data_IF_846192950452
#
_entry.id   IF_846192950452
#
_cell.length_a   1.000
_cell.length_b   1.000
_cell.length_c   1.000
_cell.angle_alpha   90.00
_cell.angle_beta   90.00
_cell.angle_gamma   90.00
#
_symmetry.space_group_name_H-M   'P 1'
#
loop_
_entity.id
_entity.type
_entity.pdbx_description
1 polymer ?
#
# COMPACT_ATOMS: atom_id res chain seq x y z
N UNK A 1 86.55 61.48 -43.64
CA UNK A 1 86.48 62.31 -43.48
C UNK A 1 86.23 63.25 -41.70
N UNK A 2 86.26 63.17 -41.09
CA UNK A 2 86.23 63.69 -39.73
C UNK A 2 84.92 63.69 -38.54
N UNK A 3 85.65 63.20 -37.28
CA UNK A 3 85.10 62.79 -36.19
C UNK A 3 85.31 64.31 -35.69
N UNK A 4 83.99 65.00 -34.80
CA UNK A 4 84.87 65.04 -32.99
C UNK A 4 84.25 64.57 -32.48
N UNK A 5 84.93 63.73 -31.48
CA UNK A 5 85.29 63.95 -30.11
C UNK A 5 84.02 64.59 -28.75
N UNK A 6 84.10 63.14 -27.89
CA UNK A 6 83.73 63.55 -26.90
C UNK A 6 83.48 64.46 -26.23
N UNK A 7 82.29 64.63 -24.90
CA UNK A 7 82.16 64.84 -23.65
C UNK A 7 81.88 63.90 -22.78
N UNK A 8 83.04 62.97 -22.29
CA UNK A 8 83.14 62.43 -21.01
C UNK A 8 83.04 63.25 -19.90
N UNK A 9 81.46 63.20 -19.50
CA UNK A 9 80.78 64.26 -18.58
C UNK A 9 81.25 63.27 -17.31
N UNK A 10 82.64 64.03 -16.15
CA UNK A 10 83.05 63.39 -14.90
C UNK A 10 81.86 63.71 -13.96
N UNK A 11 80.99 62.58 -13.69
CA UNK A 11 80.12 62.74 -12.62
C UNK A 11 80.76 63.05 -11.22
N UNK A 12 80.17 64.06 -10.65
CA UNK A 12 81.01 64.22 -9.85
C UNK A 12 80.53 62.99 -7.92
N UNK A 13 81.21 62.81 -7.38
CA UNK A 13 81.41 62.13 -6.19
C UNK A 13 79.92 62.36 -5.64
N UNK A 14 79.60 62.96 -5.42
CA UNK A 14 77.80 63.31 -5.11
C UNK A 14 76.78 62.99 -6.05
N UNK A 15 76.93 62.44 -7.14
CA UNK A 15 75.73 62.21 -8.08
C UNK A 15 75.92 60.48 -8.48
N UNK A 16 77.35 60.09 -7.77
CA UNK A 16 76.78 59.03 -7.59
C UNK A 16 76.78 58.04 -6.43
N UNK A 17 76.89 58.87 -5.37
CA UNK A 17 76.39 58.50 -4.07
C UNK A 17 74.35 58.98 -4.05
N UNK A 18 73.97 59.81 -4.85
CA UNK A 18 72.61 59.90 -5.21
C UNK A 18 71.89 58.95 -6.08
N UNK A 19 72.58 58.41 -7.30
CA UNK A 19 72.31 57.51 -7.74
C UNK A 19 72.18 55.75 -7.44
N UNK A 20 73.46 55.77 -6.44
CA UNK A 20 73.36 54.34 -5.81
C UNK A 20 72.25 54.59 -4.55
N UNK A 21 71.70 55.33 -3.66
CA UNK A 21 71.23 55.57 -3.02
C UNK A 21 69.85 55.62 -3.21
N UNK A 22 68.96 55.78 -4.43
CA UNK A 22 67.75 55.63 -4.86
C UNK A 22 67.62 54.15 -5.40
N UNK A 23 68.68 53.52 -5.91
CA UNK A 23 68.61 52.11 -6.57
C UNK A 23 68.26 50.96 -5.43
N UNK A 24 69.21 51.82 -4.21
CA UNK A 24 69.05 50.64 -3.14
C UNK A 24 67.91 50.72 -2.27
N UNK A 25 67.50 51.83 -2.11
CA UNK A 25 66.20 52.07 -1.67
C UNK A 25 64.94 51.37 -2.66
N UNK A 26 64.77 52.07 -3.88
CA UNK A 26 63.76 51.11 -4.84
C UNK A 26 64.19 49.81 -5.07
N UNK A 27 65.22 48.87 -4.63
CA UNK A 27 65.93 47.38 -4.51
C UNK A 27 65.09 47.09 -3.05
N UNK A 28 64.89 47.57 -2.01
CA UNK A 28 64.87 46.96 -0.68
C UNK A 28 63.10 47.21 -0.86
N UNK A 29 62.38 48.43 -1.35
CA UNK A 29 61.34 48.48 -1.16
C UNK A 29 60.47 46.95 -2.20
N UNK A 30 61.20 46.86 -3.64
CA UNK A 30 60.58 46.25 -3.95
C UNK A 30 60.45 44.15 -3.09
N UNK A 31 62.11 44.30 -3.03
CA UNK A 31 62.24 43.21 -1.43
C UNK A 31 61.19 43.31 -0.97
N UNK A 32 60.89 43.95 -0.04
CA UNK A 32 60.32 43.93 0.71
C UNK A 32 58.88 43.57 0.39
N UNK A 33 58.42 44.09 -0.58
CA UNK A 33 56.98 43.84 -1.11
C UNK A 33 56.87 42.35 -1.68
N UNK A 34 57.49 41.54 -1.85
CA UNK A 34 58.15 40.19 -2.71
C UNK A 34 58.48 39.20 -1.24
N UNK A 35 58.54 39.93 -0.32
CA UNK A 35 58.44 39.36 1.25
C UNK A 35 57.51 38.91 1.42
N UNK A 36 56.70 40.25 1.66
CA UNK A 36 55.38 40.23 2.40
C UNK A 36 54.02 39.38 1.63
N UNK A 37 54.37 39.43 0.24
CA UNK A 37 53.28 38.75 -1.00
C UNK A 37 53.66 37.25 -0.33
N UNK A 38 54.99 36.93 -0.57
CA UNK A 38 55.58 35.35 -0.17
C UNK A 38 54.66 34.73 1.41
N UNK A 39 54.78 35.97 2.43
CA UNK A 39 54.60 35.59 3.74
C UNK A 39 52.99 35.04 3.60
N UNK A 40 52.05 35.78 2.54
CA UNK A 40 50.64 36.38 2.58
C UNK A 40 50.27 34.81 2.04
N UNK A 41 50.86 34.49 0.97
CA UNK A 41 51.01 32.95 0.49
C UNK A 41 50.87 31.90 0.92
N UNK A 42 51.83 31.70 1.75
CA UNK A 42 52.51 30.89 3.24
C UNK A 42 51.51 30.74 4.25
N UNK A 43 50.71 31.90 4.37
CA UNK A 43 49.98 31.75 5.06
C UNK A 43 48.61 31.28 4.74
N UNK A 44 48.02 31.80 3.73
CA UNK A 44 47.11 30.50 3.05
C UNK A 44 47.32 29.65 2.75
N UNK A 45 48.64 28.92 2.41
CA UNK A 45 48.48 27.41 2.31
C UNK A 45 48.86 26.77 3.57
N UNK A 46 49.13 27.44 4.39
CA UNK A 46 49.08 27.20 6.15
C UNK A 46 47.65 26.58 6.49
N UNK A 47 46.85 27.76 5.99
CA UNK A 47 45.28 27.66 6.45
C UNK A 47 44.79 26.47 4.98
N UNK A 48 44.91 26.35 4.27
CA UNK A 48 44.73 25.37 3.28
C UNK A 48 45.01 24.36 3.88
N UNK A 49 46.19 23.79 4.10
CA UNK A 49 47.09 22.78 4.48
C UNK A 49 45.93 22.05 6.42
N UNK A 50 46.25 23.19 6.51
CA UNK A 50 44.87 22.85 8.10
C UNK A 50 43.66 22.53 7.92
N UNK A 51 43.01 22.93 6.74
CA UNK A 51 41.73 22.92 5.89
C UNK A 51 41.91 21.01 5.68
N UNK A 52 42.59 21.11 4.97
CA UNK A 52 42.79 19.41 4.23
C UNK A 52 42.92 18.50 5.39
N UNK A 53 43.68 18.92 6.40
CA UNK A 53 43.98 17.68 7.84
C UNK A 53 42.69 18.23 8.29
N UNK A 54 41.93 18.94 8.62
CA UNK A 54 40.48 18.83 9.51
C UNK A 54 39.67 17.78 8.50
N UNK A 55 39.79 17.82 7.12
CA UNK A 55 38.74 17.40 6.68
C UNK A 55 38.99 15.75 5.94
N UNK A 56 40.29 15.41 5.83
CA UNK A 56 40.80 14.45 5.82
C UNK A 56 41.12 13.29 6.48
N UNK A 57 41.50 13.75 7.97
CA UNK A 57 41.75 13.06 9.13
C UNK A 57 40.65 13.04 10.15
N UNK A 58 40.62 14.45 11.15
CA UNK A 58 39.67 14.76 11.89
C UNK A 58 37.97 14.33 11.00
N UNK A 59 37.28 14.80 10.09
CA UNK A 59 35.91 14.51 9.75
C UNK A 59 35.96 13.79 8.69
N UNK A 60 36.84 12.80 8.22
CA UNK A 60 37.28 11.82 7.46
C UNK A 60 36.04 10.78 7.04
N UNK A 61 35.75 9.92 8.87
CA UNK A 61 34.93 9.18 8.76
C UNK A 61 32.82 9.47 8.64
N UNK A 62 33.12 11.54 8.98
CA UNK A 62 32.03 11.58 8.89
C UNK A 62 31.28 12.10 7.36
N UNK A 63 32.52 12.22 6.44
CA UNK A 63 32.29 12.57 5.12
C UNK A 63 32.26 11.40 4.37
N UNK A 64 32.82 10.32 4.83
CA UNK A 64 33.08 9.39 3.92
C UNK A 64 31.54 8.26 3.99
N UNK A 65 30.74 8.54 5.47
CA UNK A 65 29.06 8.13 5.97
C UNK A 65 28.58 9.20 5.04
N UNK A 66 28.60 10.50 4.85
CA UNK A 66 27.99 11.63 3.94
C UNK A 66 28.10 11.09 2.62
N UNK A 67 29.19 10.37 2.09
CA UNK A 67 29.42 9.97 0.46
C UNK A 67 28.88 8.79 0.26
N UNK A 68 28.96 8.05 1.18
CA UNK A 68 28.64 6.50 1.02
C UNK A 68 26.79 6.55 1.13
N UNK A 69 26.48 7.62 2.23
CA UNK A 69 24.87 7.66 2.08
C UNK A 69 24.20 8.35 0.86
N UNK A 70 25.27 9.05 0.58
CA UNK A 70 24.81 9.46 -0.98
C UNK A 70 24.92 9.14 -2.08
N UNK A 71 25.73 7.46 -2.53
CA UNK A 71 26.80 6.62 -3.34
C UNK A 71 25.38 5.62 -3.22
N UNK A 72 25.34 4.90 -1.88
CA UNK A 72 24.72 3.48 -1.71
C UNK A 72 23.39 4.13 -1.55
N UNK A 73 22.17 3.37 -2.05
CA UNK A 73 21.03 3.56 -1.86
C UNK A 73 19.93 1.76 -1.74
N UNK A 74 19.17 2.25 -0.75
CA UNK A 74 18.42 0.83 -0.44
C UNK A 74 17.33 0.51 -1.55
N UNK A 75 17.21 -0.22 -2.67
CA UNK A 75 16.07 -0.42 -3.18
C UNK A 75 15.27 -1.95 -2.34
N UNK A 76 14.06 -1.54 -1.71
CA UNK A 76 13.31 -2.89 -1.41
C UNK A 76 12.41 -3.41 -2.74
N UNK A 77 12.70 -4.77 -2.69
CA UNK A 77 12.31 -5.77 -3.01
C UNK A 77 10.19 -6.33 -2.41
N UNK A 78 9.66 -6.07 -3.60
CA UNK A 78 8.12 -6.37 -2.71
C UNK A 78 8.29 -8.25 -2.63
N UNK A 79 7.68 -8.71 -2.05
CA UNK A 79 7.55 -10.28 -1.90
C UNK A 79 6.38 -10.95 -2.84
N UNK A 80 6.50 -12.32 -3.07
CA UNK A 80 5.05 -12.43 -3.81
C UNK A 80 4.25 -13.10 -3.00
N UNK A 81 2.72 -12.26 -3.12
CA UNK A 81 1.62 -12.58 -2.23
C UNK A 81 1.38 -14.56 -2.16
N UNK A 82 1.55 -14.32 -0.83
CA UNK A 82 0.51 -15.75 -0.55
C UNK A 82 -0.65 -16.16 -1.88
N UNK A 83 -1.07 -17.81 -2.43
CA UNK A 83 -2.35 -17.55 -2.97
C UNK A 83 -3.21 -18.19 -2.20
N UNK A 84 -4.22 -18.28 -1.82
CA UNK A 84 -5.37 -18.68 -1.81
C UNK A 84 -6.04 -19.45 -2.19
N UNK A 85 -6.73 -20.89 -1.77
CA UNK A 85 -7.14 -22.19 -2.04
C UNK A 85 -8.37 -22.00 -2.02
N UNK A 86 -9.50 -23.05 -2.27
CA UNK A 86 -10.50 -23.61 -1.75
C UNK A 86 -10.11 -24.71 -1.09
N UNK A 87 -11.03 -25.89 0.04
CA UNK A 87 -10.64 -27.15 0.24
C UNK A 87 -10.64 -27.89 -0.46
N UNK A 88 -10.31 -27.97 -1.32
CA UNK A 88 -9.94 -29.05 -2.85
C UNK A 88 -8.83 -28.88 -3.92
N UNK A 89 -8.62 -27.30 -3.14
CA UNK A 89 -6.96 -26.98 -3.95
C UNK A 89 -7.40 -26.32 -5.24
N UNK A 90 -8.20 -25.46 -5.74
CA UNK A 90 -8.96 -24.94 -6.28
C UNK A 90 -8.63 -23.55 -6.21
N UNK A 91 -7.93 -22.55 -6.97
CA UNK A 91 -7.11 -21.72 -7.20
C UNK A 91 -8.84 -20.44 -6.79
N UNK A 92 -8.83 -19.77 -5.62
CA UNK A 92 -9.27 -18.76 -5.54
C UNK A 92 -8.77 -16.91 -5.53
N UNK A 93 -7.67 -17.38 -5.34
CA UNK A 93 -7.06 -15.41 -5.18
C UNK A 93 -5.41 -16.07 -6.04
N UNK A 94 -5.08 -15.17 -7.19
CA UNK A 94 -3.98 -15.59 -7.64
C UNK A 94 -3.02 -14.29 -8.00
N UNK A 95 -1.34 -14.32 -8.28
CA UNK A 95 -0.96 -13.11 -8.96
C UNK A 95 -0.26 -13.45 -10.51
N UNK A 96 -1.26 -12.92 -11.07
CA UNK A 96 -0.99 -12.25 -12.97
C UNK A 96 0.08 -11.80 -13.19
N UNK A 97 1.13 -12.24 -13.69
CA UNK A 97 2.12 -10.82 -14.67
C UNK A 97 1.24 -10.11 -15.49
N UNK A 98 0.90 -9.09 -15.30
CA UNK A 98 1.08 -7.72 -16.32
C UNK A 98 2.16 -7.14 -16.53
N UNK A 99 1.58 -6.27 -17.71
CA UNK A 99 3.07 -5.54 -18.29
C UNK A 99 2.48 -3.99 -17.80
N UNK A 100 3.41 -3.25 -16.42
CA UNK A 100 3.05 -2.21 -16.72
C UNK A 100 4.16 -0.83 -16.88
N UNK A 101 3.31 0.10 -17.23
CA UNK A 101 4.05 1.42 -18.05
C UNK A 101 4.64 1.97 -16.61
N UNK A 102 6.03 2.01 -16.76
CA UNK A 102 6.39 2.53 -15.32
C UNK A 102 7.20 3.70 -16.05
N UNK A 103 7.83 4.81 -15.35
CA UNK A 103 8.53 6.01 -15.39
C UNK A 103 9.49 6.35 -14.22
N UNK A 104 10.70 6.73 -15.04
CA UNK A 104 11.88 7.07 -13.32
C UNK A 104 12.20 7.99 -13.77
N UNK A 105 11.66 9.19 -13.09
CA UNK A 105 11.83 10.82 -13.06
C UNK A 105 12.86 11.65 -13.35
N UNK A 106 13.82 11.03 -12.91
CA UNK A 106 15.48 11.22 -13.10
C UNK A 106 16.10 11.20 -14.61
N UNK A 107 15.00 10.80 -14.93
CA UNK A 107 15.88 10.67 -16.87
C UNK A 107 15.01 11.71 -17.86
N UNK A 108 13.97 12.11 -17.28
CA UNK A 108 13.35 13.33 -17.95
C UNK A 108 13.53 14.71 -17.52
N UNK A 109 13.31 15.55 -18.42
CA UNK A 109 13.63 16.81 -18.40
C UNK A 109 12.37 17.56 -17.96
N UNK A 110 11.59 17.20 -18.80
CA UNK A 110 9.72 17.55 -18.89
C UNK A 110 8.96 16.27 -19.05
N UNK A 111 8.58 15.88 -17.28
CA UNK A 111 7.79 14.82 -17.50
C UNK A 111 6.22 14.65 -17.97
N UNK A 112 5.53 16.11 -17.68
CA UNK A 112 4.42 16.48 -18.06
C UNK A 112 4.18 16.57 -19.39
N UNK A 113 4.91 16.81 -20.13
CA UNK A 113 4.91 17.02 -21.49
C UNK A 113 4.92 15.20 -21.99
N UNK A 114 6.22 14.60 -21.71
CA UNK A 114 6.09 13.19 -21.78
C UNK A 114 5.01 12.54 -21.66
N UNK A 115 4.60 12.94 -20.74
CA UNK A 115 3.66 11.58 -19.64
C UNK A 115 1.97 11.86 -20.70
N UNK A 116 1.75 13.07 -21.44
CA UNK A 116 0.93 13.69 -22.62
C UNK A 116 0.86 12.92 -24.06
N UNK A 117 2.40 12.85 -24.08
CA UNK A 117 2.78 12.21 -25.36
C UNK A 117 2.84 10.78 -26.01
N UNK A 118 2.91 10.14 -24.66
CA UNK A 118 2.91 8.61 -23.94
C UNK A 118 1.56 8.30 -24.01
N UNK A 119 0.42 8.70 -23.80
CA UNK A 119 -0.60 8.67 -22.93
C UNK A 119 -1.68 8.87 -24.79
N UNK A 120 -1.16 9.78 -25.11
CA UNK A 120 -1.56 9.82 -26.79
C UNK A 120 -1.17 8.65 -27.77
N UNK A 121 0.01 8.33 -27.38
CA UNK A 121 0.78 7.66 -28.30
C UNK A 121 0.26 6.18 -28.47
N UNK A 122 -0.13 5.38 -27.48
CA UNK A 122 -0.44 4.82 -26.84
C UNK A 122 -1.91 4.44 -26.27
N UNK A 123 -2.65 5.37 -26.79
CA UNK A 123 -4.34 5.28 -26.82
C UNK A 123 -4.64 4.74 -25.06
N UNK A 124 -3.87 5.59 -24.15
CA UNK A 124 -3.99 4.94 -22.69
C UNK A 124 -5.74 5.02 -22.22
N UNK A 125 -6.23 6.69 -22.48
CA UNK A 125 -7.10 6.69 -22.21
C UNK A 125 -7.23 7.64 -20.67
N UNK A 126 -6.29 7.80 -20.39
CA UNK A 126 -6.11 8.58 -19.10
C UNK A 126 -6.46 10.00 -18.88
N UNK A 127 -7.30 10.03 -18.02
CA UNK A 127 -7.83 11.64 -17.88
C UNK A 127 -6.94 12.75 -17.13
N UNK A 128 -7.17 14.15 -17.15
CA UNK A 128 -6.22 14.94 -16.23
C UNK A 128 -6.61 14.72 -14.91
N UNK A 129 -7.53 13.80 -14.55
CA UNK A 129 -7.74 13.49 -12.78
C UNK A 129 -5.85 12.35 -12.47
N UNK A 130 -6.14 11.32 -13.42
CA UNK A 130 -5.17 10.58 -13.36
C UNK A 130 -3.63 11.09 -13.53
N UNK A 131 -3.73 12.34 -14.39
CA UNK A 131 -2.44 12.86 -14.66
C UNK A 131 -1.82 13.57 -13.08
N UNK A 132 -3.10 14.30 -12.42
CA UNK A 132 -3.06 14.95 -11.41
C UNK A 132 -2.13 13.78 -10.21
N UNK A 133 -2.78 12.79 -10.23
CA UNK A 133 -2.53 12.09 -9.30
C UNK A 133 -1.27 11.64 -9.57
N UNK A 134 -1.02 11.05 -10.59
CA UNK A 134 0.56 10.59 -11.15
C UNK A 134 1.34 12.03 -10.79
N UNK A 135 1.27 13.10 -11.18
CA UNK A 135 2.51 14.14 -10.82
C UNK A 135 2.45 14.45 -9.12
N UNK A 136 1.34 13.99 -8.23
CA UNK A 136 1.37 14.20 -6.91
C UNK A 136 2.59 12.79 -6.78
N UNK A 137 2.24 11.89 -6.76
CA UNK A 137 3.28 10.40 -6.81
C UNK A 137 4.66 10.73 -7.36
N UNK A 138 4.90 11.59 -8.36
CA UNK A 138 6.28 11.96 -8.38
C UNK A 138 6.89 13.06 -7.26
N UNK A 139 6.04 14.07 -7.04
CA UNK A 139 6.84 15.26 -6.09
C UNK A 139 6.79 14.51 -4.73
N UNK A 140 5.69 13.50 -4.40
CA UNK A 140 5.75 12.45 -3.19
C UNK A 140 7.42 11.39 -3.09
N UNK A 141 7.97 11.05 -4.26
CA UNK A 141 8.37 9.96 -4.85
C UNK A 141 10.00 10.51 -4.87
N UNK A 142 10.84 9.31 -5.34
CA UNK A 142 12.31 9.93 -5.03
C UNK A 142 12.36 9.58 -6.56
N UNK A 143 13.29 10.83 -7.18
CA UNK A 143 13.55 11.06 -8.50
C UNK A 143 13.86 9.73 -9.15
N UNK A 144 14.67 8.69 -8.66
CA UNK A 144 15.00 7.51 -9.05
C UNK A 144 13.99 6.26 -9.32
N UNK A 145 13.12 6.47 -8.55
CA UNK A 145 11.83 5.67 -7.96
C UNK A 145 11.06 5.43 -9.38
N UNK A 146 10.66 4.03 -9.73
CA UNK A 146 9.93 4.00 -10.42
C UNK A 146 8.98 4.36 -10.06
N UNK A 147 8.19 5.08 -10.94
CA UNK A 147 6.47 5.82 -10.83
C UNK A 147 5.58 4.76 -12.10
N UNK A 148 4.77 4.01 -11.35
CA UNK A 148 3.76 3.59 -12.52
C UNK A 148 2.80 4.97 -13.12
N UNK A 149 2.33 4.46 -14.37
CA UNK A 149 1.66 5.54 -14.97
C UNK A 149 0.31 4.30 -15.28
N UNK A 150 0.62 3.18 -15.65
CA UNK A 150 -0.53 1.88 -15.74
C UNK A 150 -0.24 0.56 -15.78
N UNK A 151 -1.01 0.04 -15.23
CA UNK A 151 -0.84 -1.63 -14.80
C UNK A 151 -1.47 -2.51 -16.01
N UNK A 152 -1.67 -1.67 -16.90
CA UNK A 152 -3.18 -2.56 -18.24
C UNK A 152 -2.36 -2.55 -19.92
N UNK A 153 -0.76 -2.69 -19.63
CA UNK A 153 -0.56 -2.62 -21.34
C UNK A 153 -1.28 -3.82 -21.89
N UNK A 154 -2.18 -3.48 -23.13
CA UNK A 154 -2.23 -4.99 -24.18
C UNK A 154 -0.30 -4.97 -24.84
N UNK A 155 -0.75 -6.34 -25.71
CA UNK A 155 0.11 -6.30 -26.27
C UNK A 155 0.52 -5.65 -27.50
N UNK A 156 -0.40 -4.98 -27.79
CA UNK A 156 -1.00 -4.36 -29.51
C UNK A 156 0.32 -2.85 -28.64
N UNK A 157 -0.13 -2.69 -27.57
CA UNK A 157 0.24 -1.11 -27.13
C UNK A 157 1.89 -1.38 -26.85
N UNK A 158 2.12 -2.44 -25.92
CA UNK A 158 3.75 -2.78 -25.95
C UNK A 158 4.40 -2.54 -26.89
N UNK A 159 4.05 -3.42 -27.94
CA UNK A 159 4.92 -3.34 -29.63
C UNK A 159 4.69 -2.00 -29.67
N UNK A 160 3.78 -1.08 -29.65
CA UNK A 160 3.86 0.31 -29.80
C UNK A 160 5.27 0.94 -29.63
N UNK A 161 4.88 0.97 -28.50
CA UNK A 161 5.92 1.21 -27.25
C UNK A 161 7.25 1.31 -27.31
N UNK A 162 7.80 -0.26 -27.86
CA UNK A 162 8.94 -1.02 -28.08
C UNK A 162 9.87 -0.39 -29.35
N UNK A 163 8.83 0.16 -30.48
CA UNK A 163 8.82 0.77 -31.57
C UNK A 163 9.69 2.07 -31.24
N UNK A 164 8.74 2.64 -30.08
CA UNK A 164 8.70 4.19 -29.89
C UNK A 164 9.73 4.75 -28.88
N UNK A 165 10.21 3.61 -27.94
CA UNK A 165 11.38 3.87 -27.18
C UNK A 165 12.36 4.57 -26.58
N UNK A 166 12.88 4.57 -27.93
CA UNK A 166 14.14 5.47 -28.50
C UNK A 166 13.85 7.16 -27.68
N UNK A 167 12.39 7.11 -28.15
CA UNK A 167 11.76 8.84 -27.58
C UNK A 167 11.64 8.99 -26.87
N UNK A 168 11.53 8.08 -25.88
CA UNK A 168 11.12 8.19 -24.36
C UNK A 168 11.89 7.55 -23.63
N UNK A 169 13.23 7.73 -22.99
CA UNK A 169 14.41 7.03 -22.60
C UNK A 169 13.67 6.68 -21.04
N UNK A 170 12.87 7.44 -20.53
CA UNK A 170 12.28 7.75 -19.02
C UNK A 170 11.69 6.80 -18.51
N UNK A 171 10.60 6.34 -19.63
CA UNK A 171 9.77 5.17 -19.86
C UNK A 171 9.96 3.89 -19.98
N UNK A 172 9.48 2.85 -19.28
CA UNK A 172 9.61 1.45 -19.41
C UNK A 172 8.54 0.82 -19.42
N UNK A 173 8.59 -0.38 -19.78
CA UNK A 173 7.92 -1.33 -19.53
C UNK A 173 8.40 -2.48 -18.34
N UNK A 174 7.95 -2.92 -17.61
CA UNK A 174 8.19 -4.27 -16.64
C UNK A 174 7.15 -4.73 -16.46
N UNK A 175 7.34 -6.34 -16.12
CA UNK A 175 6.62 -6.99 -15.91
C UNK A 175 6.55 -6.58 -13.98
N UNK A 176 5.03 -6.87 -13.54
CA UNK A 176 4.76 -6.94 -12.24
C UNK A 176 4.04 -7.89 -11.84
N UNK A 177 3.62 -8.67 -10.85
CA UNK A 177 2.41 -9.45 -10.03
C UNK A 177 1.59 -8.46 -9.80
N UNK A 178 0.33 -8.60 -10.31
CA UNK A 178 -1.22 -8.07 -9.34
C UNK A 178 -2.08 -9.33 -9.63
N UNK A 179 -2.79 -8.79 -8.06
CA UNK A 179 -3.73 -9.91 -7.75
C UNK A 179 -4.70 -9.77 -8.83
N UNK A 180 -5.50 -11.20 -8.65
CA UNK A 180 -6.53 -11.48 -9.63
C UNK A 180 -7.20 -12.97 -9.02
N UNK A 181 -8.34 -12.84 -9.17
CA UNK A 181 -9.64 -13.12 -8.69
C UNK A 181 -10.63 -14.01 -9.55
N UNK A 182 -9.94 -15.26 -10.00
CA UNK A 182 -10.71 -15.77 -10.81
C UNK A 182 -12.35 -16.21 -11.06
N UNK A 183 -12.82 -16.63 -9.38
CA UNK A 183 -14.09 -16.85 -9.60
C UNK A 183 -15.01 -15.37 -9.82
N UNK A 184 -14.24 -14.01 -9.82
CA UNK A 184 -14.96 -12.69 -9.94
C UNK A 184 -16.05 -12.62 -9.02
N UNK A 185 -17.39 -11.91 -8.83
CA UNK A 185 -18.02 -12.03 -7.81
C UNK A 185 -18.62 -13.15 -6.79
N UNK A 186 -18.30 -13.94 -7.24
CA UNK A 186 -19.07 -15.62 -6.53
C UNK A 186 -18.18 -15.74 -4.99
N UNK A 187 -17.12 -14.65 -4.71
CA UNK A 187 -16.47 -15.42 -3.76
C UNK A 187 -15.82 -13.61 -2.89
N UNK A 188 -16.33 -13.05 -3.41
CA UNK A 188 -15.59 -11.28 -2.89
C UNK A 188 -16.18 -10.82 -1.70
N UNK A 189 -17.25 -11.07 -0.91
CA UNK A 189 -17.22 -11.22 0.50
C UNK A 189 -16.54 -12.07 1.47
N UNK A 190 -16.11 -13.44 1.03
CA UNK A 190 -15.20 -13.99 1.36
C UNK A 190 -13.64 -14.08 1.46
N UNK A 191 -13.21 -13.72 0.38
CA UNK A 191 -11.89 -13.34 -0.11
C UNK A 191 -11.48 -12.38 0.07
N UNK A 192 -12.18 -11.43 -0.33
CA UNK A 192 -12.40 -10.12 -0.35
C UNK A 192 -11.17 -9.40 -1.27
N UNK A 193 -10.36 -8.39 -1.31
CA UNK A 193 -9.70 -8.10 -2.28
C UNK A 193 -9.18 -6.93 -1.79
N UNK A 194 -7.89 -6.90 -2.48
CA UNK A 194 -6.54 -6.02 -2.20
C UNK A 194 -6.80 -4.54 -2.83
N UNK A 195 -6.79 -3.62 -2.56
CA UNK A 195 -6.26 -2.49 -3.05
C UNK A 195 -5.28 -1.55 -2.90
N UNK A 196 -4.94 -0.47 -3.46
CA UNK A 196 -4.01 0.85 -3.24
C UNK A 196 -3.83 1.06 -2.00
N UNK A 197 -2.75 1.02 -1.40
CA UNK A 197 -2.41 1.75 0.29
C UNK A 197 -3.00 2.86 0.18
N UNK A 198 -3.91 3.39 1.03
CA UNK A 198 -4.26 5.09 0.96
C UNK A 198 -3.57 5.36 2.45
N UNK A 199 -3.51 6.76 2.81
CA UNK A 199 -3.20 7.66 4.02
C UNK A 199 -3.33 6.79 5.49
N UNK A 200 -5.18 6.01 5.56
CA UNK A 200 -5.64 5.19 6.61
C UNK A 200 -4.59 4.01 7.03
N UNK A 201 -4.18 3.34 5.94
CA UNK A 201 -3.62 1.95 5.86
C UNK A 201 -1.77 2.60 6.25
N UNK A 202 -1.81 3.36 5.67
CA UNK A 202 -0.55 3.90 6.12
C UNK A 202 0.05 3.88 7.60
N UNK A 203 -0.52 5.29 8.48
CA UNK A 203 -1.10 5.55 9.02
C UNK A 203 -0.75 4.27 9.98
N UNK A 204 -1.64 3.19 9.76
CA UNK A 204 -1.80 2.05 10.53
C UNK A 204 -0.58 1.12 10.14
N UNK A 205 0.06 1.16 9.16
CA UNK A 205 1.33 0.17 8.56
C UNK A 205 2.46 1.52 9.67
N UNK A 206 2.32 2.72 9.82
CA UNK A 206 3.25 3.36 10.79
C UNK A 206 3.34 3.25 12.08
N UNK A 207 2.12 2.80 12.74
CA UNK A 207 1.70 2.40 13.96
C UNK A 207 1.89 1.53 14.43
N UNK A 208 2.12 0.20 13.36
CA UNK A 208 2.37 -1.09 13.76
C UNK A 208 4.09 -1.23 13.63
N UNK A 209 4.59 -0.24 13.00
CA UNK A 209 6.16 -0.71 12.39
C UNK A 209 6.63 -1.51 11.83
N UNK A 210 5.05 -1.56 10.76
CA UNK A 210 5.57 -2.34 8.98
C UNK A 210 5.98 -1.76 7.74
N UNK A 211 6.25 -0.06 8.05
CA UNK A 211 6.04 0.67 6.87
C UNK A 211 7.29 -0.07 6.27
N UNK A 212 8.43 -0.21 6.34
CA UNK A 212 9.59 -0.71 5.69
C UNK A 212 9.55 -1.76 5.05
N UNK A 213 8.51 -3.14 5.21
CA UNK A 213 8.01 -4.26 4.95
C UNK A 213 7.03 -3.68 3.63
N UNK A 214 6.27 -3.01 3.86
CA UNK A 214 5.32 -2.69 2.67
C UNK A 214 5.64 -1.64 1.20
N UNK A 215 7.31 -0.80 2.12
CA UNK A 215 8.31 -0.08 0.59
C UNK A 215 7.83 -0.19 -0.29
N UNK A 216 8.40 -1.43 -0.91
CA UNK A 216 7.80 -1.99 -2.43
C UNK A 216 6.54 -2.33 -3.06
N UNK A 217 5.89 -2.65 -1.95
CA UNK A 217 3.79 -3.03 -1.86
C UNK A 217 2.78 -1.71 -2.05
N UNK A 218 2.60 -1.78 -2.98
CA UNK A 218 1.56 -0.69 -3.58
C UNK A 218 0.08 -0.97 -2.96
N UNK A 219 -0.40 -2.34 -2.94
CA UNK A 219 -1.32 -2.82 -2.79
C UNK A 219 -1.12 -3.67 -1.09
N UNK A 220 -2.64 -3.18 -0.45
CA UNK A 220 -3.10 -4.41 1.02
C UNK A 220 -4.06 -4.74 0.80
N UNK A 221 -4.46 -5.94 1.71
CA UNK A 221 -5.88 -6.35 1.82
C UNK A 221 -6.65 -5.90 2.77
N UNK A 222 -8.14 -5.29 1.88
CA UNK A 222 -9.24 -4.55 2.36
C UNK A 222 -10.06 -4.90 3.07
N UNK A 223 -10.87 -6.13 2.58
CA UNK A 223 -11.66 -6.93 2.63
C UNK A 223 -11.52 -8.05 2.77
N UNK A 224 -12.31 -8.99 4.05
CA UNK A 224 -12.31 -10.72 3.82
C UNK A 224 -11.05 -11.26 4.44
N UNK A 225 -10.49 -12.75 3.59
CA UNK A 225 -9.56 -13.22 3.87
C UNK A 225 -8.37 -12.66 3.69
N UNK A 226 -7.98 -12.02 2.27
CA UNK A 226 -7.30 -11.05 2.03
C UNK A 226 -7.19 -10.28 3.39
N UNK A 227 -7.21 -9.57 3.90
CA UNK A 227 -7.37 -8.27 5.22
C UNK A 227 -7.53 -8.99 6.21
N UNK A 228 -7.47 -9.99 6.61
CA UNK A 228 -7.42 -10.73 8.16
C UNK A 228 -6.41 -11.77 7.96
N UNK A 229 -5.88 -12.25 7.04
CA UNK A 229 -4.77 -12.91 6.52
C UNK A 229 -3.65 -11.65 6.07
N UNK A 230 -3.52 -10.98 6.01
CA UNK A 230 -2.38 -9.69 5.87
C UNK A 230 -0.72 -10.38 5.86
N UNK A 231 -0.97 -10.31 7.23
CA UNK A 231 0.80 -10.66 7.81
C UNK A 231 0.87 -11.84 7.07
N UNK A 232 0.54 -13.16 6.61
CA UNK A 232 0.33 -14.74 6.22
C UNK A 232 0.47 -14.46 4.58
N UNK A 233 -0.43 -13.50 4.14
CA UNK A 233 -0.34 -13.48 2.69
C UNK A 233 0.65 -12.75 2.26
N UNK A 234 0.94 -11.33 2.68
CA UNK A 234 1.97 -10.42 2.42
C UNK A 234 3.37 -10.97 2.29
N UNK A 235 3.86 -11.52 3.37
CA UNK A 235 5.20 -12.05 3.27
C UNK A 235 5.94 -11.04 4.02
N UNK A 236 7.57 -11.14 3.33
CA UNK A 236 8.45 -10.00 4.45
C UNK A 236 9.33 -9.64 2.94
N UNK A 237 9.54 -7.95 2.75
CA UNK A 237 9.78 -7.39 1.54
C UNK A 237 11.62 -7.92 1.10
N UNK A 238 12.11 -8.32 0.10
CA UNK A 238 13.45 -8.44 0.42
C UNK A 238 14.30 -7.08 -0.13
N UNK A 239 15.67 -6.76 0.12
CA UNK A 239 15.58 -5.53 -0.27
C UNK A 239 17.55 -5.57 -1.10
N UNK A 240 17.81 -4.68 -1.69
CA UNK A 240 19.10 -3.99 -2.75
C UNK A 240 19.82 -3.68 -1.97
N UNK A 241 21.11 -3.34 -2.09
CA UNK A 241 22.14 -2.24 -1.93
C UNK A 241 22.42 -2.04 -3.19
N UNK A 242 22.26 -0.77 -3.41
CA UNK A 242 22.91 -0.20 -5.08
C UNK A 242 23.82 0.77 -5.09
N UNK A 243 25.04 0.64 -6.00
CA UNK A 243 26.31 1.77 -5.88
C UNK A 243 25.16 2.80 -6.75
N UNK A 244 24.83 3.99 -6.48
CA UNK A 244 24.11 5.15 -7.68
C UNK A 244 25.21 6.31 -7.60
N UNK A 245 24.94 6.81 -9.09
CA UNK A 245 25.47 7.99 -9.63
C UNK A 245 25.08 9.14 -9.39
N UNK A 246 25.81 10.23 -9.22
CA UNK A 246 25.12 11.53 -9.16
C UNK A 246 24.08 11.77 -9.60
N UNK A 247 23.83 11.14 -10.90
CA UNK A 247 22.37 11.33 -11.09
C UNK A 247 21.22 10.39 -10.75
N UNK A 248 21.36 9.49 -9.90
CA UNK A 248 20.90 8.88 -9.07
C UNK A 248 20.71 7.10 -9.88
N UNK A 249 21.60 6.79 -10.95
CA UNK A 249 21.68 5.80 -11.82
C UNK A 249 21.69 4.57 -11.25
N UNK A 250 21.23 3.73 -10.78
CA UNK A 250 22.47 2.34 -10.50
C UNK A 250 23.56 2.22 -11.52
N UNK A 251 24.46 1.87 -10.91
CA UNK A 251 25.81 1.65 -11.59
C UNK A 251 26.29 -0.02 -11.35
N UNK A 252 25.79 -0.26 -9.68
CA UNK A 252 26.04 -1.96 -9.52
C UNK A 252 25.20 -2.33 -8.41
N UNK A 253 24.91 -3.32 -8.14
CA UNK A 253 24.44 -4.05 -7.13
C UNK A 253 25.69 -4.68 -6.12
N UNK A 254 25.62 -3.99 -4.70
CA UNK A 254 26.54 -4.11 -3.35
C UNK A 254 26.19 -5.65 -2.79
N UNK A 255 24.90 -5.90 -2.59
CA UNK A 255 24.21 -6.83 -1.50
C UNK A 255 22.71 -6.53 -2.44
N UNK A 256 22.34 -8.37 -2.43
CA UNK A 256 21.09 -8.66 -2.09
C UNK A 256 20.42 -9.17 -1.44
N UNK A 257 19.26 -9.17 -0.59
CA UNK A 257 18.66 -9.86 0.08
C UNK A 257 17.10 -10.09 -0.38
N UNK A 258 16.95 -11.45 -1.18
CA UNK A 258 15.70 -11.85 -1.60
C UNK A 258 14.48 -12.06 -0.65
N UNK A 259 13.73 -11.48 -1.09
CA UNK A 259 11.92 -11.40 -0.25
C UNK A 259 11.73 -12.68 0.02
N UNK A 260 10.97 -12.62 1.28
CA UNK A 260 10.36 -13.88 1.06
C UNK A 260 8.61 -13.85 1.56
N UNK A 261 8.42 -14.84 0.40
CA UNK A 261 6.99 -14.66 -0.30
C UNK A 261 5.80 -15.35 0.94
N UNK A 262 4.92 -14.86 0.74
CA UNK A 262 3.84 -15.29 1.86
C UNK A 262 3.45 -16.51 1.39
N UNK A 263 2.74 -17.14 2.59
CA UNK A 263 2.33 -18.36 2.80
C UNK A 263 0.87 -18.76 2.14
N UNK A 264 0.61 -19.64 1.44
CA UNK A 264 -0.80 -19.62 1.01
C UNK A 264 -1.51 -20.43 1.75
N UNK A 265 -2.99 -20.66 1.79
CA UNK A 265 -4.17 -20.34 2.27
C UNK A 265 -4.87 -21.62 1.78
N UNK A 266 -5.41 -22.37 2.25
CA UNK A 266 -6.38 -23.27 2.15
C UNK A 266 -7.42 -22.94 3.06
N UNK A 267 -8.74 -22.30 2.37
CA UNK A 267 -10.32 -21.91 2.90
C UNK A 267 -10.83 -23.55 3.45
N UNK A 268 -11.47 -23.95 4.19
CA UNK A 268 -12.81 -24.35 4.31
C UNK A 268 -14.18 -24.76 2.73
N UNK A 269 -13.80 -23.44 2.62
CA UNK A 269 -14.83 -23.18 1.30
C UNK A 269 -14.91 -24.71 0.44
N UNK A 270 -15.83 -24.77 -0.08
CA UNK A 270 -16.00 -25.59 -1.29
C UNK A 270 -16.81 -24.76 -2.90
N UNK A 271 -15.65 -24.43 -3.35
CA UNK A 271 -16.36 -23.90 -4.82
C UNK A 271 -17.45 -24.39 -5.19
N UNK A 272 -17.73 -25.28 -5.41
CA UNK A 272 -18.84 -26.07 -6.22
C UNK A 272 -20.42 -25.63 -5.47
N UNK A 273 -20.20 -25.51 -3.74
CA UNK A 273 -20.84 -25.77 -2.76
C UNK A 273 -21.46 -24.26 -3.24
N UNK A 274 -20.01 -22.87 -2.76
CA UNK A 274 -20.44 -21.62 -2.74
C UNK A 274 -21.37 -21.46 -4.50
N UNK A 275 -21.12 -22.26 -5.88
CA UNK A 275 -21.23 -21.64 -6.65
C UNK A 275 -22.81 -21.93 -6.78
N UNK A 276 -23.46 -23.47 -6.55
CA UNK A 276 -24.30 -23.81 -6.23
C UNK A 276 -25.20 -22.80 -5.68
N UNK A 277 -25.21 -22.15 -4.13
CA UNK A 277 -25.75 -21.68 -3.21
C UNK A 277 -26.17 -20.41 -4.03
N UNK A 278 -24.78 -19.22 -4.64
CA UNK A 278 -25.05 -18.12 -5.74
C UNK A 278 -25.73 -18.60 -6.32
N UNK A 279 -25.87 -19.29 -7.67
CA UNK A 279 -26.99 -19.26 -7.98
C UNK A 279 -28.40 -19.79 -8.06
N UNK A 280 -28.66 -20.31 -6.57
CA UNK A 280 -29.92 -20.07 -6.09
C UNK A 280 -30.33 -19.09 -5.40
N UNK A 281 -29.30 -18.07 -5.48
CA UNK A 281 -29.87 -16.44 -4.51
C UNK A 281 -29.95 -15.61 -6.02
N UNK A 282 -29.58 -15.58 -6.81
CA UNK A 282 -29.88 -15.08 -8.12
C UNK A 282 -30.72 -13.95 -8.60
N UNK A 283 -30.94 -12.53 -8.71
CA UNK A 283 -31.53 -12.18 -8.57
C UNK A 283 -32.31 -11.85 -7.23
N UNK A 284 -32.05 -12.32 -6.39
CA UNK A 284 -32.38 -11.74 -4.79
C UNK A 284 -31.27 -11.16 -3.85
N UNK A 285 -31.93 -10.54 -2.73
CA UNK A 285 -31.16 -9.86 -1.83
C UNK A 285 -31.39 -10.82 -0.39
N UNK A 286 -30.14 -11.65 -0.44
CA UNK A 286 -30.42 -13.01 0.52
C UNK A 286 -28.77 -13.32 0.78
N UNK A 287 -28.54 -13.76 1.87
CA UNK A 287 -27.46 -14.52 2.81
C UNK A 287 -27.76 -15.96 2.65
N UNK A 288 -26.87 -16.66 2.34
CA UNK A 288 -26.42 -18.51 2.61
C UNK A 288 -25.31 -18.46 3.38
N UNK A 289 -25.11 -19.14 4.25
CA UNK A 289 -24.39 -20.00 5.30
C UNK A 289 -24.40 -21.84 5.02
N UNK A 290 -23.53 -22.47 4.52
CA UNK A 290 -23.35 -23.83 4.77
C UNK A 290 -22.32 -24.14 5.74
N UNK A 291 -22.68 -24.48 6.61
CA UNK A 291 -21.67 -24.88 7.87
C UNK A 291 -21.51 -26.60 8.17
N UNK A 292 -20.26 -27.40 8.39
CA UNK A 292 -20.77 -28.91 8.83
C UNK A 292 -20.89 -28.82 10.67
N UNK A 293 -21.36 -29.25 10.84
CA UNK A 293 -22.11 -29.19 11.94
C UNK A 293 -21.25 -29.85 13.26
N UNK A 294 -20.39 -30.96 12.58
CA UNK A 294 -19.27 -31.91 13.09
C UNK A 294 -18.20 -30.73 13.56
N UNK A 295 -17.52 -29.89 13.09
CA UNK A 295 -16.38 -28.98 12.90
C UNK A 295 -16.46 -27.85 13.24
N UNK A 296 -17.67 -26.98 12.72
CA UNK A 296 -17.76 -26.21 12.79
C UNK A 296 -17.55 -25.21 11.22
N UNK A 297 -16.56 -26.21 10.14
CA UNK A 297 -16.06 -25.52 8.68
C UNK A 297 -17.46 -25.02 8.01
N UNK A 298 -16.77 -23.60 7.77
CA UNK A 298 -17.69 -22.94 6.70
C UNK A 298 -17.29 -23.52 5.02
N UNK A 299 -18.32 -24.18 4.58
CA UNK A 299 -18.28 -24.71 3.34
C UNK A 299 -18.86 -23.85 2.35
N UNK A 300 -19.87 -22.89 2.41
CA UNK A 300 -20.35 -21.75 1.68
C UNK A 300 -20.89 -20.88 2.60
N UNK A 301 -19.86 -19.17 1.71
CA UNK A 301 -20.86 -18.52 2.74
C UNK A 301 -21.20 -17.44 1.04
N UNK A 302 -22.74 -16.65 1.04
CA UNK A 302 -22.91 -16.68 -0.14
C UNK A 302 -23.72 -15.07 0.30
N UNK A 303 -23.12 -14.37 0.02
CA UNK A 303 -24.10 -12.95 0.25
C UNK A 303 -24.42 -12.15 -1.61
N UNK A 304 -25.33 -12.30 -1.11
CA UNK A 304 -26.35 -11.67 -3.08
C UNK A 304 -27.32 -10.43 -2.52
N UNK A 305 -26.99 -9.71 -3.67
CA UNK A 305 -25.88 -9.28 -4.88
C UNK A 305 -24.64 -9.02 -4.25
N UNK A 306 -23.59 -9.61 -5.22
CA UNK A 306 -22.24 -9.36 -4.77
C UNK A 306 -21.81 -8.50 -6.04
N UNK A 307 -19.87 -8.21 -6.01
CA UNK A 307 -19.32 -7.47 -7.13
C UNK A 307 -18.08 -7.96 -7.52
N UNK A 308 -17.62 -7.96 -8.59
CA UNK A 308 -16.42 -8.24 -8.90
C UNK A 308 -15.21 -7.27 -8.89
N UNK A 309 -14.50 -8.20 -7.57
CA UNK A 309 -13.03 -7.68 -6.86
C UNK A 309 -12.07 -6.97 -7.54
N UNK A 310 -12.15 -7.91 -9.11
CA UNK A 310 -10.81 -7.31 -9.96
C UNK A 310 -11.42 -5.85 -10.17
N UNK A 311 -12.31 -5.58 -9.73
CA UNK A 311 -12.49 -3.94 -10.17
C UNK A 311 -11.51 -2.83 -9.23
N UNK A 312 -11.54 -3.51 -7.93
CA UNK A 312 -10.91 -2.57 -6.88
C UNK A 312 -9.55 -2.82 -7.18
N UNK A 313 -8.76 -4.23 -7.70
CA UNK A 313 -7.51 -4.08 -7.81
C UNK A 313 -7.08 -3.78 -8.96
N UNK A 314 -7.75 -3.19 -10.06
CA UNK A 314 -7.10 -2.88 -11.02
C UNK A 314 -7.47 -1.14 -11.60
N UNK A 315 -7.85 -0.60 -9.84
CA UNK A 315 -8.56 1.10 -9.23
C UNK A 315 -9.84 1.03 -10.00
N UNK A 316 -10.97 1.01 -9.09
CA UNK A 316 -12.15 1.19 -9.63
C UNK A 316 -12.38 2.86 -9.86
N UNK A 317 -12.92 3.16 -10.93
CA UNK A 317 -13.12 4.51 -11.16
C UNK A 317 -14.73 5.26 -10.12
N UNK A 318 -14.66 6.57 -10.28
CA UNK A 318 -15.96 7.05 -9.43
C UNK A 318 -17.22 6.85 -9.88
N UNK A 319 -17.03 6.67 -11.00
CA UNK A 319 -18.18 6.07 -11.60
C UNK A 319 -18.94 5.09 -11.14
N UNK A 320 -17.75 3.87 -11.27
CA UNK A 320 -18.05 1.92 -11.28
C UNK A 320 -18.49 2.18 -8.99
N UNK A 321 -17.33 2.92 -8.94
CA UNK A 321 -18.09 2.89 -7.44
C UNK A 321 -19.46 3.90 -6.87
N UNK A 322 -19.56 4.72 -7.53
CA UNK A 322 -20.72 5.42 -7.38
C UNK A 322 -22.20 4.78 -7.96
N UNK A 323 -22.00 4.04 -8.84
CA UNK A 323 -23.12 2.85 -9.48
C UNK A 323 -23.36 1.68 -8.54
N UNK A 324 -21.95 1.25 -7.59
CA UNK A 324 -22.07 0.21 -6.94
C UNK A 324 -22.43 0.73 -5.22
N UNK A 325 -22.58 1.83 -5.02
CA UNK A 325 -22.54 2.53 -3.81
C UNK A 325 -24.52 2.86 -3.95
N UNK A 326 -24.90 3.77 -4.97
CA UNK A 326 -25.87 3.56 -5.10
C UNK A 326 -26.67 2.53 -5.48
N UNK A 327 -26.49 1.42 -5.44
CA UNK A 327 -27.20 0.59 -6.35
C UNK A 327 -28.27 0.00 -4.87
N UNK A 328 -29.27 0.14 -5.32
CA UNK A 328 -30.66 -0.09 -4.65
C UNK A 328 -30.21 -1.75 -3.70
N UNK A 329 -29.99 -2.37 -4.38
CA UNK A 329 -29.58 -4.15 -4.00
C UNK A 329 -28.45 -3.88 -3.21
N UNK A 330 -27.92 -2.94 -2.81
CA UNK A 330 -26.44 -2.74 -1.81
C UNK A 330 -25.17 -3.80 -1.97
N UNK A 331 -24.63 -4.36 -3.21
CA UNK A 331 -23.92 -5.39 -3.73
C UNK A 331 -22.77 -5.41 -2.51
N UNK A 332 -22.48 -3.94 -1.87
CA UNK A 332 -21.17 -4.31 -0.89
C UNK A 332 -21.48 -4.12 0.32
N UNK A 333 -22.18 -4.74 0.66
CA UNK A 333 -22.94 -5.88 1.98
C UNK A 333 -23.09 -6.63 2.05
N UNK A 334 -22.50 -7.55 3.18
CA UNK A 334 -21.64 -8.85 3.01
C UNK A 334 -23.07 -9.48 4.46
N UNK A 335 -23.83 -9.73 3.49
CA UNK A 335 -25.22 -10.20 4.01
C UNK A 335 -25.32 -11.04 5.30
N UNK A 336 -24.36 -11.90 5.33
CA UNK A 336 -24.07 -13.21 6.23
C UNK A 336 -23.83 -12.71 6.98
N UNK A 337 -22.49 -11.75 7.35
CA UNK A 337 -21.80 -11.07 8.62
C UNK A 337 -22.47 -10.05 9.27
N UNK A 338 -22.76 -9.15 8.69
CA UNK A 338 -23.07 -7.57 8.96
C UNK A 338 -24.92 -7.68 8.66
N UNK A 339 -25.64 -8.79 8.28
CA UNK A 339 -27.01 -8.47 8.12
C UNK A 339 -27.63 -8.87 9.47
N UNK A 340 -28.53 -7.81 9.93
CA UNK A 340 -29.26 -7.96 11.20
C UNK A 340 -30.49 -8.46 10.70
N UNK A 341 -30.39 -10.00 10.74
CA UNK A 341 -31.98 -10.67 10.91
C UNK A 341 -32.78 -10.90 11.86
N UNK A 342 -33.63 -10.87 12.02
CA UNK A 342 -34.20 -11.00 13.37
C UNK A 342 -34.76 -12.59 13.14
N UNK A 343 -34.66 -13.56 14.34
CA UNK A 343 -34.05 -15.00 14.01
C UNK A 343 -35.49 -15.81 14.48
N UNK A 344 -36.31 -15.36 14.73
CA UNK A 344 -37.43 -15.41 14.60
C UNK A 344 -37.80 -16.91 15.34
N UNK A 345 -38.18 -18.33 14.88
CA UNK A 345 -38.35 -19.11 16.07
C UNK A 345 -37.13 -20.08 15.69
N UNK A 346 -36.24 -20.08 15.24
CA UNK A 346 -34.98 -20.48 14.79
C UNK A 346 -33.97 -20.46 15.86
N UNK A 347 -34.12 -19.19 16.98
CA UNK A 347 -33.39 -19.46 17.68
C UNK A 347 -34.02 -20.01 18.79
N UNK A 348 -35.47 -20.59 19.16
CA UNK A 348 -36.35 -21.13 20.32
C UNK A 348 -34.99 -22.48 20.94
N UNK A 349 -34.75 -23.63 19.80
CA UNK A 349 -33.90 -24.62 20.39
C UNK A 349 -32.61 -23.86 21.61
N UNK A 350 -32.01 -23.27 20.81
CA UNK A 350 -31.18 -22.31 21.59
C UNK A 350 -31.47 -21.92 22.82
N UNK A 351 -32.56 -20.64 22.82
CA UNK A 351 -33.46 -20.29 24.53
C UNK A 351 -33.62 -21.57 25.37
N UNK A 352 -34.34 -22.36 24.39
CA UNK A 352 -34.63 -24.13 25.29
C UNK A 352 -32.91 -24.43 26.29
N UNK A 353 -32.40 -24.91 25.05
CA UNK A 353 -31.09 -25.61 25.83
C UNK A 353 -30.91 -24.59 26.90
N UNK A 354 -30.46 -22.84 26.65
CA UNK A 354 -30.12 -21.90 27.47
C UNK A 354 -30.88 -22.22 28.84
N UNK A 355 -31.79 -22.14 29.07
CA UNK A 355 -33.44 -22.46 30.20
C UNK A 355 -32.89 -23.86 31.09
N UNK A 356 -32.17 -24.96 30.27
CA UNK A 356 -32.17 -26.34 30.68
C UNK A 356 -30.77 -25.77 31.38
N UNK A 357 -29.91 -25.60 30.56
CA UNK A 357 -28.15 -25.18 31.32
C UNK A 357 -28.09 -24.35 32.39
N UNK A 358 -28.94 -23.21 32.34
CA UNK A 358 -28.89 -22.54 33.70
C UNK A 358 -30.01 -22.76 34.54
N UNK A 359 -30.66 -23.91 34.55
CA UNK A 359 -31.55 -24.64 35.82
C UNK A 359 -32.52 -24.18 35.70
N UNK A 360 -33.17 -22.96 34.87
CA UNK A 360 -34.31 -21.87 35.09
C UNK A 360 -35.74 -22.83 34.99
N UNK A 361 -35.16 -24.12 33.50
CA UNK A 361 -36.49 -24.71 33.55
C UNK A 361 -35.47 -25.83 33.52
N UNK A 362 -36.69 -27.04 33.53
CA UNK A 362 -36.66 -28.35 33.33
C UNK A 362 -37.24 -29.09 31.83
N UNK A 363 -37.19 -30.51 31.85
CA UNK A 363 -38.18 -31.07 31.00
C UNK A 363 -40.06 -31.15 30.86
N UNK A 364 -39.83 -30.84 32.34
CA UNK A 364 -40.97 -31.20 32.72
C UNK A 364 -42.23 -29.86 33.45
N UNK A 365 -41.04 -28.76 33.08
CA UNK A 365 -41.64 -27.46 33.50
C UNK A 365 -42.99 -27.33 32.64
N UNK A 366 -43.78 -26.67 32.89
CA UNK A 366 -44.97 -26.45 32.10
C UNK A 366 -45.09 -25.00 32.71
N UNK A 367 -45.53 -24.07 31.52
CA UNK A 367 -46.23 -23.24 31.49
C UNK A 367 -47.39 -22.47 30.45
N UNK A 368 -48.07 -21.69 30.53
CA UNK A 368 -48.89 -21.35 30.14
C UNK A 368 -49.45 -20.88 29.08
N UNK A 369 -48.89 -20.62 27.57
CA UNK A 369 -48.78 -19.52 26.56
C UNK A 369 -50.06 -19.05 26.54
N UNK A 370 -49.76 -17.79 27.08
CA UNK A 370 -51.38 -16.85 27.21
C UNK A 370 -51.34 -16.02 25.71
N UNK A 371 -52.65 -15.36 25.68
CA UNK A 371 -52.36 -15.27 24.01
C UNK A 371 -51.44 -13.51 23.59
N UNK A 372 -51.12 -12.96 25.06
CA UNK A 372 -50.00 -12.05 24.75
C UNK A 372 -49.43 -12.38 25.80
N UNK A 373 -47.62 -11.46 26.60
CA UNK A 373 -47.41 -11.04 27.45
C UNK A 373 -46.67 -10.15 27.35
N UNK A 374 -46.78 -9.20 28.31
CA UNK A 374 -46.25 -8.14 28.75
C UNK A 374 -45.12 -8.26 29.64
N UNK A 375 -44.07 -7.10 29.52
CA UNK A 375 -42.66 -7.12 30.49
C UNK A 375 -42.90 -5.81 31.69
N UNK A 376 -43.07 -6.59 32.82
CA UNK A 376 -43.10 -5.70 34.05
C UNK A 376 -42.36 -4.58 33.71
N UNK A 377 -43.45 -3.38 34.17
CA UNK A 377 -43.32 -1.89 34.44
C UNK A 377 -43.60 -1.45 32.49
N UNK A 378 -43.61 -2.16 31.61
CA UNK A 378 -44.18 -1.66 29.68
C UNK A 378 -45.65 -1.85 29.70
N UNK A 379 -46.39 -1.09 28.93
CA UNK A 379 -47.77 -1.08 28.48
C UNK A 379 -47.80 -2.10 27.09
N UNK A 380 -46.76 -2.42 26.72
CA UNK A 380 -47.00 -3.21 25.60
C UNK A 380 -47.09 -4.05 25.78
N UNK A 381 -48.19 -4.89 24.72
CA UNK A 381 -48.65 -6.23 24.89
C UNK A 381 -47.62 -6.72 23.74
N UNK A 382 -46.68 -7.98 23.92
CA UNK A 382 -46.56 -8.66 22.64
C UNK A 382 -47.15 -9.97 22.50
N UNK A 383 -47.95 -9.67 21.51
CA UNK A 383 -49.50 -10.76 21.03
C UNK A 383 -48.61 -11.99 20.25
N UNK A 384 -48.93 -12.78 20.68
CA UNK A 384 -49.54 -14.38 20.17
C UNK A 384 -50.02 -14.25 18.70
N UNK A 385 -49.69 -14.80 17.65
CA UNK A 385 -49.99 -15.44 16.16
C UNK A 385 -51.73 -15.73 16.70
N UNK A 386 -52.12 -16.49 17.56
CA UNK A 386 -52.87 -17.08 17.88
C UNK A 386 -53.42 -16.32 18.67
N UNK A 387 -54.74 -15.91 18.45
CA UNK A 387 -55.29 -14.97 19.31
C UNK A 387 -56.14 -15.67 21.04
N UNK A 388 -55.96 -17.00 20.75
CA UNK A 388 -56.30 -17.70 22.76
C UNK A 388 -55.29 -18.18 22.99
N UNK A 389 -54.09 -18.09 22.42
CA UNK A 389 -52.33 -18.22 23.27
C UNK A 389 -52.35 -19.77 22.63
N UNK A 390 -51.63 -20.28 23.55
CA UNK A 390 -51.54 -22.07 23.27
C UNK A 390 -51.91 -23.10 24.74
N UNK A 391 -52.04 -22.13 25.52
CA UNK A 391 -52.61 -23.27 26.40
C UNK A 391 -51.55 -23.55 27.24
N UNK A 392 -51.44 -24.78 28.12
CA UNK A 392 -50.03 -25.08 28.82
C UNK A 392 -49.33 -26.18 27.56
N UNK A 393 -48.01 -25.43 28.19
CA UNK A 393 -47.06 -25.92 26.86
C UNK A 393 -45.83 -26.36 27.75
N UNK A 394 -45.19 -27.53 27.35
CA UNK A 394 -43.36 -27.64 28.16
C UNK A 394 -42.70 -27.14 26.92
N UNK A 395 -41.56 -27.90 27.51
CA UNK A 395 -40.29 -27.00 26.41
C UNK A 395 -40.75 -27.69 25.00
N UNK A 396 -40.84 -29.20 24.73
CA UNK A 396 -41.02 -29.44 23.65
C UNK A 396 -41.87 -28.96 22.90
N UNK A 397 -43.38 -28.89 23.30
CA UNK A 397 -44.46 -27.85 22.72
C UNK A 397 -44.10 -26.60 21.99
N UNK A 398 -43.16 -25.68 22.96
CA UNK A 398 -42.88 -24.46 22.97
C UNK A 398 -41.75 -24.33 21.86
N UNK A 399 -41.15 -25.59 21.11
CA UNK A 399 -40.03 -25.89 20.12
C UNK A 399 -40.92 -26.06 18.95
N UNK A 400 -41.65 -27.29 19.09
CA UNK A 400 -42.73 -27.77 17.98
C UNK A 400 -43.12 -26.49 17.51
N UNK A 401 -43.72 -26.15 18.20
CA UNK A 401 -45.24 -24.81 17.95
C UNK A 401 -44.39 -23.57 17.30
N UNK A 402 -45.03 -23.16 15.72
CA UNK A 402 -44.24 -22.19 14.86
C UNK A 402 -45.04 -20.73 16.00
N UNK A 403 -44.07 -20.01 15.85
CA UNK A 403 -44.25 -18.09 16.69
C UNK A 403 -45.15 -18.41 17.69
N UNK A 404 -44.79 -19.09 18.56
CA UNK A 404 -44.49 -18.57 20.23
C UNK A 404 -44.03 -17.42 20.28
N UNK A 405 -43.96 -16.21 21.47
CA UNK A 405 -43.47 -15.47 21.74
C UNK A 405 -42.65 -16.25 22.43
N UNK A 406 -41.09 -15.52 21.80
CA UNK A 406 -39.68 -16.03 22.65
C UNK A 406 -39.61 -15.46 24.00
N UNK A 407 -40.60 -14.59 24.49
CA UNK A 407 -40.92 -14.35 25.87
C UNK A 407 -40.78 -15.19 27.08
N UNK A 408 -41.56 -16.51 26.35
CA UNK A 408 -42.39 -17.34 27.68
C UNK A 408 -41.49 -18.05 28.02
N UNK A 409 -40.15 -18.05 27.50
CA UNK A 409 -38.88 -18.86 28.19
C UNK A 409 -38.08 -17.68 28.83
N UNK A 410 -38.13 -16.79 29.37
CA UNK A 410 -37.59 -15.58 29.75
C UNK A 410 -37.27 -15.87 31.22
N UNK A 411 -36.25 -15.20 31.76
CA UNK A 411 -35.70 -15.55 33.04
C UNK A 411 -36.49 -14.92 34.52
N UNK A 412 -37.46 -13.98 33.30
CA UNK A 412 -38.14 -12.77 34.40
C UNK A 412 -39.47 -13.80 34.70
N UNK A 413 -39.51 -14.87 34.35
CA UNK A 413 -40.84 -15.89 35.50
C UNK A 413 -40.32 -16.62 36.83
N UNK A 414 -39.50 -15.63 37.51
CA UNK A 414 -39.17 -16.00 38.81
C UNK A 414 -39.96 -14.54 39.49
N UNK A 415 -41.02 -15.09 40.19
CA UNK A 415 -41.85 -14.53 41.07
C UNK A 415 -42.33 -15.73 41.94
#
# INVERSE_FOLDING_TARGET
MIFPFSLFRKETPAERYRVKDKSDDEGNTVFGRLCFSMFVIMCLTCVLFVREYRLQIQEYSTYETKSDNNRIKIVPIAPDRGLIYDRNGVLLAENRQVNALVVTPSKSDDIKKAYDEVNELLHLGLDENDKKVFMDQIRQGRAFQQIPVTDKLTEKQMAVFAVNRFRYPEFSVVPKLKRYYPMGDLLTHVVGYVARINTKDQEKLDAEGKTENYAATQDIGKLGVEKYYEDILHGKSGYRKVEVNNRGREIRVIESHAPTPGKDIYLTIDVNLQKKGYDLLKGKRAGLIMMDPNNGEILASVSSPSYDPNLFVRGITRKEYSELLNNPDRPLINRVSVGNYSPASTIKPLMAFMGLNEKMVTTGTRFFGAPYFTLPGSTHKFRDWRKWGHGWMDIYRAIEYPRTPSSTISPSARA
#
